data_IF_340863213164
#
_entry.id   IF_340863213164
#
_cell.length_a   1.000
_cell.length_b   1.000
_cell.length_c   1.000
_cell.angle_alpha   90.00
_cell.angle_beta   90.00
_cell.angle_gamma   90.00
#
_symmetry.space_group_name_H-M   'P 1'
#
loop_
_entity.id
_entity.type
_entity.pdbx_description
1 polymer ?
#
# COMPACT_ATOMS: atom_id res chain seq x y z
N UNK A 1 -2.62 5.28 -19.92
CA UNK A 1 -1.80 4.85 -21.22
C UNK A 1 -0.34 5.64 -20.86
N UNK A 2 0.72 4.59 -20.81
CA UNK A 2 1.83 4.98 -19.92
C UNK A 2 2.46 5.75 -20.87
N UNK A 3 3.61 7.03 -19.98
CA UNK A 3 4.55 7.56 -20.52
C UNK A 3 6.24 6.69 -19.63
N UNK A 4 5.61 5.56 -18.98
CA UNK A 4 6.60 5.38 -18.45
C UNK A 4 7.73 4.13 -18.69
N UNK A 5 7.13 3.57 -19.54
CA UNK A 5 7.75 2.58 -20.23
C UNK A 5 8.67 3.30 -21.64
N UNK A 6 8.52 4.14 -22.20
CA UNK A 6 9.31 4.93 -22.65
C UNK A 6 10.97 5.14 -22.14
N UNK A 7 10.98 5.36 -20.95
CA UNK A 7 12.18 6.24 -20.16
C UNK A 7 13.02 5.02 -19.78
N UNK A 8 12.60 4.08 -19.48
CA UNK A 8 13.47 3.14 -19.67
C UNK A 8 14.74 2.26 -20.32
N UNK A 9 13.99 2.55 -21.43
CA UNK A 9 14.90 2.54 -22.86
C UNK A 9 15.63 3.53 -23.01
N UNK A 10 15.24 4.62 -22.74
CA UNK A 10 16.18 5.68 -22.96
C UNK A 10 17.68 6.30 -21.90
N UNK A 11 17.03 5.38 -20.74
CA UNK A 11 19.00 5.68 -19.81
C UNK A 11 19.52 4.47 -20.24
N UNK A 12 19.21 3.41 -20.83
CA UNK A 12 20.20 2.66 -21.01
C UNK A 12 20.86 2.79 -22.45
N UNK A 13 20.16 3.16 -23.45
CA UNK A 13 21.14 4.10 -24.70
C UNK A 13 21.71 4.94 -24.65
N UNK A 14 21.41 5.94 -23.66
CA UNK A 14 21.96 7.28 -23.00
C UNK A 14 23.26 6.82 -22.59
N UNK A 15 23.53 5.69 -21.63
CA UNK A 15 24.91 5.50 -21.48
C UNK A 15 25.44 4.61 -21.94
N UNK A 16 24.84 4.00 -23.03
CA UNK A 16 25.59 3.26 -24.27
C UNK A 16 26.21 4.40 -24.47
N UNK A 17 25.81 5.09 -25.05
CA UNK A 17 26.36 6.44 -26.20
C UNK A 17 27.27 7.39 -25.67
N UNK A 18 27.23 7.25 -24.46
CA UNK A 18 28.37 8.15 -23.18
C UNK A 18 29.32 7.03 -23.46
N UNK A 19 29.25 6.04 -23.17
CA UNK A 19 30.41 4.94 -23.26
C UNK A 19 30.91 4.72 -24.43
N UNK A 20 30.56 4.98 -25.71
CA UNK A 20 31.16 4.66 -27.16
C UNK A 20 31.66 6.27 -27.03
N UNK A 21 31.33 7.43 -26.84
CA UNK A 21 32.29 8.38 -26.38
C UNK A 21 33.48 8.50 -26.02
N UNK A 22 33.21 8.56 -24.73
CA UNK A 22 34.36 7.79 -24.18
C UNK A 22 35.79 7.11 -24.76
N UNK A 23 35.02 6.19 -25.09
CA UNK A 23 36.05 4.98 -25.88
C UNK A 23 36.50 5.92 -26.90
N UNK A 24 35.66 6.49 -27.79
CA UNK A 24 36.40 7.15 -28.84
C UNK A 24 37.03 8.52 -28.62
N UNK A 25 37.32 9.05 -27.48
CA UNK A 25 37.97 10.19 -27.20
C UNK A 25 38.82 9.45 -26.52
N UNK A 26 38.83 7.90 -25.76
CA UNK A 26 40.27 7.48 -25.61
C UNK A 26 41.08 7.42 -26.28
N UNK A 27 40.75 6.43 -27.46
CA UNK A 27 41.47 5.93 -28.77
C UNK A 27 41.74 7.19 -29.48
N UNK A 28 41.32 8.06 -29.76
CA UNK A 28 41.48 9.65 -30.20
C UNK A 28 42.48 10.07 -29.70
N UNK A 29 42.71 10.42 -28.30
CA UNK A 29 44.21 11.33 -27.74
C UNK A 29 45.31 10.48 -27.25
N UNK A 30 44.92 8.92 -27.69
CA UNK A 30 46.36 8.43 -27.64
C UNK A 30 46.90 8.14 -28.67
N UNK A 31 45.82 8.02 -29.55
CA UNK A 31 46.73 8.52 -31.22
C UNK A 31 47.28 9.78 -31.51
N UNK A 32 46.95 10.82 -30.77
CA UNK A 32 47.52 11.94 -31.20
C UNK A 32 48.83 12.45 -30.24
N UNK A 33 48.91 11.40 -28.94
CA UNK A 33 49.96 11.98 -28.19
C UNK A 33 51.33 10.92 -27.74
N UNK A 34 51.09 9.64 -28.99
CA UNK A 34 52.41 8.82 -29.29
C UNK A 34 52.00 8.02 -30.49
N UNK A 35 53.21 8.15 -31.24
CA UNK A 35 53.26 7.13 -32.50
C UNK A 35 52.74 5.34 -32.11
N UNK A 36 53.26 4.44 -33.20
CA UNK A 36 52.85 3.22 -33.03
C UNK A 36 52.91 2.27 -31.63
N UNK A 37 53.68 3.42 -30.62
CA UNK A 37 53.26 2.58 -29.27
C UNK A 37 51.85 2.86 -28.42
N UNK A 38 51.03 4.18 -28.81
CA UNK A 38 50.00 4.57 -28.49
C UNK A 38 48.83 3.20 -28.32
N UNK A 39 48.71 2.85 -30.00
CA UNK A 39 47.86 1.86 -30.50
C UNK A 39 47.73 0.17 -30.17
N UNK A 40 48.88 0.24 -29.49
CA UNK A 40 49.41 -1.07 -29.02
C UNK A 40 48.88 -1.22 -27.41
N UNK A 41 49.14 0.25 -26.52
CA UNK A 41 48.57 0.80 -25.60
C UNK A 41 46.72 0.70 -25.36
N UNK A 42 46.34 1.50 -26.41
CA UNK A 42 45.03 1.25 -26.52
C UNK A 42 44.30 -0.10 -27.03
N UNK A 43 44.97 -1.21 -27.23
CA UNK A 43 44.32 -2.36 -27.77
C UNK A 43 44.24 -2.85 -26.68
N UNK A 44 45.25 -3.10 -25.39
CA UNK A 44 45.19 -3.71 -24.01
C UNK A 44 44.63 -2.96 -23.04
N UNK A 45 44.15 -1.53 -22.92
CA UNK A 45 43.58 -1.00 -21.94
C UNK A 45 42.33 -0.81 -22.25
N UNK A 46 42.00 -0.53 -23.56
CA UNK A 46 40.17 -0.39 -23.59
C UNK A 46 39.53 -1.78 -23.47
N UNK A 47 40.10 -3.56 -23.99
CA UNK A 47 39.46 -4.57 -23.52
C UNK A 47 39.43 -4.87 -21.53
N UNK A 48 40.79 -4.38 -20.94
CA UNK A 48 40.99 -4.31 -19.54
C UNK A 48 39.62 -3.69 -19.01
N UNK A 49 39.63 -2.37 -19.43
CA UNK A 49 38.33 -1.47 -18.59
C UNK A 49 36.79 -1.92 -19.15
N UNK A 50 36.99 -2.34 -20.51
CA UNK A 50 35.43 -2.96 -20.69
C UNK A 50 35.30 -4.24 -19.84
N UNK A 51 36.43 -5.15 -19.41
CA UNK A 51 35.99 -6.18 -18.65
C UNK A 51 36.05 -5.82 -17.07
N UNK A 52 36.63 -4.77 -16.48
CA UNK A 52 36.34 -3.96 -15.73
C UNK A 52 34.94 -3.63 -15.29
N UNK A 53 34.37 -2.75 -16.10
CA UNK A 53 32.88 -2.00 -16.19
C UNK A 53 31.92 -3.20 -16.22
N UNK A 54 32.42 -4.13 -16.65
CA UNK A 54 31.12 -5.65 -17.27
C UNK A 54 31.20 -5.90 -16.01
N UNK A 55 31.91 -6.18 -14.66
CA UNK A 55 32.02 -7.05 -13.90
C UNK A 55 31.53 -6.20 -12.67
N UNK A 56 31.92 -5.06 -12.62
CA UNK A 56 31.24 -4.15 -11.84
C UNK A 56 30.19 -3.85 -11.99
N UNK A 57 29.53 -3.48 -13.13
CA UNK A 57 27.86 -3.68 -13.92
C UNK A 57 27.30 -4.76 -13.00
N UNK A 58 27.88 -6.32 -13.49
CA UNK A 58 26.96 -7.48 -12.71
C UNK A 58 26.91 -7.44 -11.56
N UNK A 59 28.56 -7.11 -10.79
CA UNK A 59 28.25 -6.57 -9.45
C UNK A 59 27.60 -6.16 -8.88
N UNK A 60 26.54 -5.15 -9.47
CA UNK A 60 25.69 -4.06 -8.89
C UNK A 60 24.28 -4.34 -8.99
N UNK A 61 24.20 -5.21 -10.71
CA UNK A 61 22.63 -5.84 -10.69
C UNK A 61 22.55 -7.28 -9.90
N UNK A 62 23.86 -7.97 -9.33
CA UNK A 62 23.88 -9.06 -8.43
C UNK A 62 23.48 -8.27 -7.15
N UNK A 63 23.70 -6.90 -6.61
CA UNK A 63 23.76 -6.44 -5.49
C UNK A 63 22.46 -6.14 -5.40
N UNK A 64 21.98 -5.56 -6.29
CA UNK A 64 20.35 -4.82 -6.66
C UNK A 64 19.32 -6.56 -6.74
N UNK A 65 19.43 -7.40 -6.93
CA UNK A 65 19.38 -8.54 -6.85
C UNK A 65 19.14 -9.38 -5.06
N UNK A 66 20.40 -9.38 -4.77
CA UNK A 66 20.71 -9.69 -3.36
C UNK A 66 19.75 -9.07 -2.77
N UNK A 67 19.92 -7.65 -2.15
CA UNK A 67 19.03 -6.41 -1.90
C UNK A 67 17.57 -6.83 -1.96
N UNK A 68 16.90 -7.56 -2.90
CA UNK A 68 15.80 -7.75 -2.99
C UNK A 68 15.40 -9.19 -2.50
N UNK A 69 16.61 -10.09 -2.80
CA UNK A 69 16.47 -11.40 -2.25
C UNK A 69 16.51 -11.45 -0.95
N UNK A 70 17.33 -10.95 -0.29
CA UNK A 70 17.96 -10.65 1.49
C UNK A 70 16.04 -10.25 2.71
N UNK A 71 15.55 -9.90 2.04
CA UNK A 71 14.11 -9.44 3.15
C UNK A 71 12.79 -10.72 2.87
N UNK A 72 13.59 -11.64 2.20
CA UNK A 72 12.60 -13.08 2.50
C UNK A 72 13.23 -13.96 3.57
N UNK A 73 13.46 -14.06 4.69
CA UNK A 73 13.21 -14.57 5.60
C UNK A 73 13.85 -14.93 7.16
N UNK A 74 12.91 -14.02 7.43
CA UNK A 74 13.13 -14.10 9.22
C UNK A 74 11.35 -14.28 9.65
N UNK A 75 11.15 -14.55 10.78
CA UNK A 75 9.29 -14.10 10.74
C UNK A 75 9.48 -12.43 10.86
N UNK A 76 8.09 -12.45 9.70
CA UNK A 76 7.73 -11.08 9.20
C UNK A 76 7.51 -10.26 9.79
N UNK A 77 8.51 -9.74 11.13
CA UNK A 77 8.71 -8.57 11.67
C UNK A 77 7.52 -7.15 11.02
N UNK A 78 6.69 -7.17 11.14
CA UNK A 78 5.81 -6.02 10.62
C UNK A 78 6.28 -4.09 10.93
N UNK A 79 7.23 -4.15 9.77
CA UNK A 79 7.66 -3.00 10.57
C UNK A 79 6.78 -2.11 11.41
N UNK A 80 7.72 -1.42 12.26
CA UNK A 80 7.04 -0.88 13.25
C UNK A 80 6.41 0.60 12.76
N UNK A 81 6.89 0.79 11.92
CA UNK A 81 6.18 2.31 10.68
C UNK A 81 5.09 1.63 10.15
N UNK A 82 4.81 0.74 10.04
CA UNK A 82 3.58 0.39 9.51
C UNK A 82 2.36 -0.09 10.21
N UNK A 83 2.38 -0.35 11.40
CA UNK A 83 1.54 -0.65 12.95
C UNK A 83 1.13 1.11 13.51
N UNK A 84 0.13 0.75 13.67
CA UNK A 84 -0.49 1.91 15.11
C UNK A 84 -0.29 1.00 16.42
N UNK A 85 0.57 1.58 17.27
CA UNK A 85 1.02 1.45 18.41
C UNK A 85 -0.24 0.84 19.63
N UNK A 86 -1.10 1.68 19.32
CA UNK A 86 -2.75 1.85 20.34
C UNK A 86 -3.67 0.32 19.85
N UNK A 87 -3.83 0.20 18.66
CA UNK A 87 -4.67 -0.57 18.49
C UNK A 87 -3.91 -1.81 17.67
N UNK A 88 -2.65 -1.89 17.48
CA UNK A 88 -2.05 -2.94 16.80
C UNK A 88 -2.75 -3.57 15.16
N UNK A 89 -3.39 -2.98 14.61
CA UNK A 89 -3.39 -2.90 13.12
C UNK A 89 -2.60 -2.36 12.54
N UNK A 90 -3.13 -2.41 11.38
CA UNK A 90 -2.22 -1.24 10.08
C UNK A 90 -1.69 0.52 10.18
N UNK A 91 -0.99 1.20 10.31
CA UNK A 91 -1.20 2.23 9.59
C UNK A 91 -1.68 2.64 8.55
N UNK A 92 -1.61 3.77 8.33
CA UNK A 92 -1.83 4.42 6.87
C UNK A 92 -0.64 3.52 5.68
N UNK A 93 0.91 3.80 6.61
CA UNK A 93 1.91 3.33 5.54
C UNK A 93 1.42 1.54 5.52
N UNK A 94 0.71 0.80 6.63
CA UNK A 94 0.81 -0.53 6.09
C UNK A 94 -0.24 -0.89 5.33
N UNK A 95 -1.10 0.15 5.14
CA UNK A 95 -2.04 -0.26 4.35
C UNK A 95 -1.80 0.28 2.88
N UNK A 96 -0.71 1.37 2.66
CA UNK A 96 -0.18 1.63 1.18
C UNK A 96 0.67 0.23 1.22
N UNK A 97 1.39 -0.14 1.87
CA UNK A 97 2.44 -1.38 1.57
C UNK A 97 1.81 -2.70 1.01
N UNK A 98 0.83 -2.90 1.68
CA UNK A 98 -0.15 -4.42 1.30
C UNK A 98 -1.24 -4.17 -0.11
N UNK A 99 -1.40 -2.71 -0.36
CA UNK A 99 -1.88 -2.69 -1.91
C UNK A 99 -0.39 -2.72 -3.05
N UNK A 100 0.55 -2.32 -2.27
CA UNK A 100 1.53 -2.76 -3.11
C UNK A 100 2.35 -4.53 -3.16
N UNK A 101 2.19 -4.50 -1.75
CA UNK A 101 2.60 -6.09 -1.83
C UNK A 101 1.46 -7.26 -2.72
N UNK A 102 0.44 -7.28 -2.43
CA UNK A 102 -0.65 -8.04 -2.65
C UNK A 102 -1.73 -8.12 -3.97
N UNK A 103 -1.46 -6.81 -4.58
CA UNK A 103 -2.73 -6.42 -5.65
C UNK A 103 -2.30 -6.89 -6.65
N UNK A 104 -0.68 -7.43 -7.39
CA UNK A 104 -0.59 -8.10 -8.54
C UNK A 104 -1.17 -9.78 -7.99
N UNK A 105 -0.40 -10.23 -6.86
CA UNK A 105 -1.38 -11.46 -7.33
C UNK A 105 -2.57 -11.72 -6.95
N UNK A 106 -3.56 -10.72 -6.15
CA UNK A 106 -4.66 -10.95 -5.86
C UNK A 106 -5.29 -11.18 -7.53
N UNK A 107 -4.63 -9.93 -8.61
CA UNK A 107 -5.35 -10.09 -9.69
C UNK A 107 -5.45 -11.74 -10.52
N UNK A 108 -4.13 -12.05 -10.41
CA UNK A 108 -4.08 -13.35 -10.58
C UNK A 108 -4.14 -14.48 -10.43
N UNK A 109 -4.60 -14.17 -9.57
CA UNK A 109 -6.00 -15.16 -8.27
C UNK A 109 -7.03 -15.00 -8.43
N UNK A 110 -7.70 -14.25 -9.58
CA UNK A 110 -8.64 -13.58 -10.27
C UNK A 110 -9.70 -12.89 -8.73
N UNK A 111 -9.00 -12.58 -8.04
CA UNK A 111 -9.64 -12.09 -6.97
C UNK A 111 -9.98 -10.26 -7.15
N UNK A 112 -11.31 -9.87 -6.39
CA UNK A 112 -11.59 -8.57 -6.45
C UNK A 112 -11.43 -7.85 -4.71
N UNK A 113 -11.47 -6.56 -4.26
CA UNK A 113 -11.24 -6.24 -2.83
C UNK A 113 -12.75 -5.56 -2.65
N UNK A 114 -13.17 -5.67 -1.32
CA UNK A 114 -13.79 -4.82 -1.06
C UNK A 114 -13.40 -4.24 0.13
N UNK A 115 -13.34 -2.68 0.22
CA UNK A 115 -12.73 -1.75 1.74
C UNK A 115 -13.94 -1.30 1.67
N UNK A 116 -14.30 -1.37 3.46
CA UNK A 116 -15.35 -0.70 4.17
C UNK A 116 -14.19 0.28 4.74
N UNK A 117 -14.49 1.75 5.36
CA UNK A 117 -13.86 2.65 5.55
C UNK A 117 -15.07 2.70 6.32
N UNK A 118 -14.75 2.55 7.74
CA UNK A 118 -15.79 3.35 9.03
C UNK A 118 -14.90 4.52 10.10
N UNK A 119 -15.72 5.38 10.57
CA UNK A 119 -15.72 5.87 11.89
C UNK A 119 -16.59 6.07 12.90
N UNK A 120 -15.80 6.66 14.01
CA UNK A 120 -16.56 6.69 15.46
C UNK A 120 -17.23 7.33 15.43
N UNK A 121 -19.05 7.36 15.53
CA UNK A 121 -19.73 8.78 16.16
C UNK A 121 -19.15 9.59 17.30
N UNK A 122 -19.02 10.78 17.28
CA UNK A 122 -18.93 11.56 17.98
C UNK A 122 -17.17 11.74 19.10
N UNK A 123 -16.37 11.00 18.36
CA UNK A 123 -14.97 10.69 19.23
C UNK A 123 -14.68 11.83 19.81
N UNK A 124 -14.42 13.46 19.77
CA UNK A 124 -14.43 14.37 19.95
C UNK A 124 -14.90 14.29 20.85
N UNK A 125 -16.03 14.49 21.00
CA UNK A 125 -16.64 14.94 22.42
C UNK A 125 -16.41 13.48 23.58
N UNK A 126 -16.61 12.48 23.18
CA UNK A 126 -16.32 11.37 24.57
C UNK A 126 -14.25 11.29 24.56
N UNK A 127 -13.74 11.98 23.90
CA UNK A 127 -12.36 12.37 24.32
C UNK A 127 -12.54 13.33 25.23
N UNK A 128 -13.27 14.26 25.00
CA UNK A 128 -13.30 15.54 26.07
C UNK A 128 -14.09 14.87 27.50
N UNK A 129 -15.27 14.08 27.45
CA UNK A 129 -16.28 13.63 28.30
C UNK A 129 -15.77 11.95 29.23
N UNK A 130 -15.01 11.64 28.30
CA UNK A 130 -14.29 10.51 29.24
C UNK A 130 -12.78 10.54 29.42
N UNK A 131 -12.00 11.12 28.89
CA UNK A 131 -10.45 11.28 29.08
C UNK A 131 -9.94 10.36 28.14
N UNK A 132 -8.38 10.76 27.77
CA UNK A 132 -7.84 9.88 26.87
C UNK A 132 -7.66 8.19 27.29
N UNK A 133 -7.74 7.91 28.34
CA UNK A 133 -7.62 6.34 28.70
C UNK A 133 -8.71 4.96 28.16
N UNK A 134 -10.15 5.69 28.82
CA UNK A 134 -11.20 5.16 28.25
C UNK A 134 -11.28 5.35 26.84
N UNK A 135 -11.15 6.47 25.64
CA UNK A 135 -11.08 6.52 24.66
C UNK A 135 -10.35 5.83 23.79
N UNK A 136 -9.08 5.64 24.39
CA UNK A 136 -8.38 4.49 23.73
C UNK A 136 -8.77 3.22 24.22
N UNK A 137 -9.09 2.93 25.79
CA UNK A 137 -10.17 0.93 25.45
C UNK A 137 -11.56 1.32 24.24
N UNK A 138 -12.16 2.09 24.07
CA UNK A 138 -12.82 2.40 23.09
C UNK A 138 -12.08 2.34 21.91
N UNK A 139 -11.47 2.73 21.19
CA UNK A 139 -10.01 2.50 20.12
C UNK A 139 -10.09 1.28 19.68
N UNK A 140 -9.44 0.68 20.94
CA UNK A 140 -8.69 -0.87 21.04
C UNK A 140 -10.39 -2.44 20.88
N UNK A 141 -11.21 -1.69 21.30
CA UNK A 141 -12.52 -2.59 20.98
C UNK A 141 -12.82 -2.37 19.31
N UNK A 142 -13.11 -0.84 18.78
CA UNK A 142 -13.38 -0.66 17.56
C UNK A 142 -12.44 -1.46 16.80
N UNK A 143 -11.12 -1.52 17.21
CA UNK A 143 -9.82 -2.30 16.05
C UNK A 143 -10.33 -3.66 15.87
N UNK A 144 -10.82 -4.27 17.24
CA UNK A 144 -10.96 -6.04 17.20
C UNK A 144 -12.19 -5.98 16.25
N UNK A 145 -13.03 -5.19 16.49
CA UNK A 145 -14.74 -5.58 15.78
C UNK A 145 -14.36 -5.14 14.47
N UNK A 146 -13.28 -4.24 13.56
CA UNK A 146 -13.17 -4.20 12.60
C UNK A 146 -12.18 -5.37 11.83
N UNK A 147 -11.09 -5.82 12.76
CA UNK A 147 -10.62 -6.92 12.49
C UNK A 147 -11.14 -7.91 11.99
N UNK A 148 -12.40 -8.20 12.65
CA UNK A 148 -13.55 -9.71 12.76
C UNK A 148 -13.77 -9.28 10.90
N UNK A 149 -13.74 -8.65 10.10
CA UNK A 149 -14.34 -8.56 8.80
C UNK A 149 -13.12 -8.27 8.06
N UNK A 150 -12.12 -9.00 8.31
CA UNK A 150 -11.08 -9.43 7.30
C UNK A 150 -11.26 -11.08 7.46
N UNK A 151 -10.95 -11.07 5.75
CA UNK A 151 -10.87 -12.79 5.52
C UNK A 151 -9.02 -12.84 5.38
N UNK A 152 -8.68 -14.53 5.13
CA UNK A 152 -7.04 -14.78 5.10
C UNK A 152 -6.42 -13.61 4.19
N UNK A 153 -6.79 -13.04 3.23
CA UNK A 153 -5.38 -12.44 2.19
C UNK A 153 -6.32 -10.56 2.93
N UNK A 154 -6.92 -10.42 3.63
CA UNK A 154 -7.36 -9.18 4.30
C UNK A 154 -6.54 -8.43 4.54
N UNK A 155 -6.66 -6.98 4.92
CA UNK A 155 -6.16 -5.79 6.03
C UNK A 155 -7.12 -5.29 6.59
N UNK A 156 -6.99 -5.10 8.13
CA UNK A 156 -7.31 -3.84 8.66
C UNK A 156 -6.46 -2.65 9.27
N UNK A 157 -6.73 -1.97 8.97
CA UNK A 157 -6.04 -0.36 9.23
C UNK A 157 -6.54 0.74 10.17
N UNK A 158 -6.22 1.32 11.23
CA UNK A 158 -6.66 2.63 11.41
C UNK A 158 -5.54 3.73 10.90
N UNK A 159 -6.35 4.62 9.49
CA UNK A 159 -6.04 5.67 8.69
C UNK A 159 -5.56 6.80 9.29
N UNK A 160 -6.41 7.37 10.41
CA UNK A 160 -6.46 8.79 10.88
C UNK A 160 -7.63 8.87 12.43
N UNK A 161 -6.80 8.93 13.07
CA UNK A 161 -7.86 9.69 14.44
C UNK A 161 -8.72 8.41 14.97
N UNK A 162 -9.81 8.57 14.41
CA UNK A 162 -11.16 7.23 14.99
C UNK A 162 -11.50 6.80 13.58
N UNK A 163 -11.05 6.79 12.25
CA UNK A 163 -11.03 6.16 10.89
C UNK A 163 -10.50 5.06 11.17
N UNK A 164 -10.85 4.06 10.68
CA UNK A 164 -10.84 2.61 10.15
C UNK A 164 -10.74 2.67 8.28
N UNK A 165 -10.08 1.49 8.49
CA UNK A 165 -10.59 0.31 7.09
C UNK A 165 -10.21 -1.09 7.43
N UNK A 166 -11.18 -1.44 6.58
CA UNK A 166 -11.08 -2.82 6.49
C UNK A 166 -11.41 -3.80 5.09
N UNK A 167 -10.10 -4.13 4.27
CA UNK A 167 -10.01 -4.75 3.37
C UNK A 167 -10.36 -6.34 3.32
N UNK A 168 -11.51 -6.73 2.27
CA UNK A 168 -11.45 -8.00 2.23
C UNK A 168 -11.53 -8.73 0.87
N UNK A 169 -10.64 -9.62 0.82
CA UNK A 169 -11.20 -10.42 -0.92
C UNK A 169 -11.71 -11.29 -0.69
N UNK A 170 -12.45 -11.36 -2.31
CA UNK A 170 -13.44 -11.82 -2.88
C UNK A 170 -13.54 -12.25 -3.92
N UNK A 171 -14.46 -12.92 -4.51
CA UNK A 171 -14.79 -13.34 -6.08
C UNK A 171 -15.26 -12.35 -6.65
N UNK A 172 -14.88 -11.43 -8.10
CA UNK A 172 -15.45 -10.38 -8.50
C UNK A 172 -16.78 -10.80 -8.66
N UNK A 173 -17.73 -11.50 -9.19
CA UNK A 173 -19.48 -11.65 -9.15
C UNK A 173 -20.10 -11.60 -8.25
N UNK A 174 -19.56 -11.51 -7.06
CA UNK A 174 -20.41 -11.21 -5.70
C UNK A 174 -19.57 -10.01 -4.71
N UNK A 175 -18.85 -9.14 -5.55
CA UNK A 175 -18.25 -8.03 -4.98
C UNK A 175 -19.02 -7.17 -3.69
N UNK A 176 -20.00 -6.77 -5.08
CA UNK A 176 -20.84 -5.99 -4.86
C UNK A 176 -22.07 -6.25 -3.38
N UNK A 177 -22.65 -7.56 -3.36
CA UNK A 177 -23.38 -8.38 -2.54
C UNK A 177 -22.53 -7.95 -0.92
N UNK A 178 -21.36 -8.66 -1.69
CA UNK A 178 -20.33 -8.81 -0.34
C UNK A 178 -20.17 -7.31 0.26
N UNK A 179 -19.91 -6.24 -0.24
CA UNK A 179 -20.02 -4.82 0.07
C UNK A 179 -20.96 -4.57 0.75
N UNK A 180 -21.84 -4.97 0.65
CA UNK A 180 -23.46 -4.78 1.15
C UNK A 180 -23.68 -5.27 2.66
N UNK A 181 -23.42 -6.52 2.53
CA UNK A 181 -23.92 -7.42 3.69
C UNK A 181 -22.54 -7.16 4.76
N UNK A 182 -21.79 -7.08 4.57
CA UNK A 182 -20.50 -6.87 5.27
C UNK A 182 -20.38 -5.06 6.03
N UNK A 183 -20.95 -4.16 5.21
CA UNK A 183 -20.64 -2.89 5.75
C UNK A 183 -22.30 -2.50 6.60
N UNK A 184 -23.56 -3.17 6.21
CA UNK A 184 -24.43 -3.48 7.24
C UNK A 184 -24.08 -3.79 8.34
N UNK A 185 -23.21 -5.13 8.55
CA UNK A 185 -22.66 -5.82 9.71
C UNK A 185 -21.60 -5.08 10.53
N UNK A 186 -20.98 -4.49 9.58
CA UNK A 186 -20.23 -3.78 10.16
C UNK A 186 -20.81 -2.22 11.20
N UNK A 187 -21.72 -1.87 10.73
CA UNK A 187 -22.30 -0.93 11.27
C UNK A 187 -23.42 -1.30 12.20
N UNK A 188 -23.82 -2.54 12.12
CA UNK A 188 -24.34 -3.11 13.38
C UNK A 188 -23.30 -3.25 14.43
N UNK A 189 -22.34 -3.91 14.09
CA UNK A 189 -21.45 -4.25 15.13
C UNK A 189 -21.15 -2.96 15.63
N UNK A 190 -20.32 -2.08 15.11
CA UNK A 190 -19.92 -0.51 15.93
C UNK A 190 -20.83 -0.31 16.74
N UNK A 191 -22.29 -0.54 16.24
CA UNK A 191 -23.22 0.16 17.52
C UNK A 191 -23.26 -0.76 18.61
N UNK A 192 -22.71 -2.07 19.26
CA UNK A 192 -22.99 -2.81 20.05
C UNK A 192 -22.13 -2.19 21.46
N UNK A 193 -23.01 -2.36 22.56
CA UNK A 193 -22.40 -2.00 23.80
C UNK A 193 -20.92 -2.12 24.20
N UNK A 194 -19.96 -1.68 24.44
CA UNK A 194 -18.40 -1.50 25.07
C UNK A 194 -18.62 -1.58 26.48
N UNK A 195 -18.69 -3.05 27.15
CA UNK A 195 -18.22 -3.33 28.49
C UNK A 195 -17.16 -2.92 28.90
N UNK A 196 -16.62 -1.75 29.36
CA UNK A 196 -15.65 -1.36 30.51
C UNK A 196 -15.81 -1.25 31.98
N UNK A 197 -14.61 -1.15 32.67
CA UNK A 197 -14.36 -0.97 33.89
C UNK A 197 -15.23 0.08 35.00
N UNK A 198 -15.38 1.25 34.17
CA UNK A 198 -16.46 2.39 34.10
C UNK A 198 -17.46 1.78 33.82
N UNK A 199 -18.30 0.98 33.24
CA UNK A 199 -19.44 0.67 32.81
C UNK A 199 -19.71 0.73 31.36
N UNK A 200 -21.08 0.44 30.99
CA UNK A 200 -21.52 0.41 29.26
C UNK A 200 -21.66 1.64 28.69
N UNK A 201 -20.85 1.26 27.37
CA UNK A 201 -20.63 2.82 26.74
C UNK A 201 -21.12 2.42 25.24
N UNK A 202 -22.03 3.00 24.85
CA UNK A 202 -22.86 3.13 23.50
C UNK A 202 -22.10 3.51 22.65
N UNK A 203 -21.29 3.18 21.52
CA UNK A 203 -20.58 4.16 20.40
C UNK A 203 -21.86 3.82 19.20
N UNK A 204 -21.50 4.46 18.41
CA UNK A 204 -22.07 4.49 17.27
C UNK A 204 -21.22 4.49 15.62
N UNK A 205 -21.11 3.98 14.88
CA UNK A 205 -19.91 4.46 13.83
C UNK A 205 -21.06 4.73 12.43
N UNK A 206 -20.17 5.13 11.46
CA UNK A 206 -20.75 5.47 10.05
C UNK A 206 -19.90 4.23 9.22
N UNK A 207 -20.64 3.64 8.55
CA UNK A 207 -19.40 2.86 7.21
C UNK A 207 -19.98 3.42 6.16
N UNK A 208 -18.68 3.55 4.92
CA UNK A 208 -18.92 3.92 3.85
C UNK A 208 -17.94 1.98 3.54
N UNK A 209 -18.24 1.91 2.09
CA UNK A 209 -18.13 0.71 1.40
C UNK A 209 -17.75 0.61 0.17
N UNK A 210 -17.12 0.44 -0.52
CA UNK A 210 -16.61 -0.08 -2.26
C UNK A 210 -15.95 -0.70 -2.48
N UNK A 211 -16.06 -1.26 -4.06
CA UNK A 211 -14.93 -2.36 -4.62
C UNK A 211 -14.90 -2.32 -5.98
N UNK A 212 -14.00 -3.06 -6.47
CA UNK A 212 -12.99 -3.17 -7.76
C UNK A 212 -11.62 -3.70 -7.44
N UNK A 213 -11.32 -3.94 -8.48
CA UNK A 213 -9.72 -4.24 -8.78
C UNK A 213 -8.86 -3.82 -8.07
N UNK A 214 -7.91 -5.10 -6.68
CA UNK A 214 -6.58 -4.49 -6.20
C UNK A 214 -6.00 -3.68 -6.90
N UNK A 215 -5.97 -3.32 -8.01
CA UNK A 215 -5.02 -2.27 -8.81
C UNK A 215 -5.04 -1.44 -8.49
N UNK A 216 -6.46 -0.55 -8.52
CA UNK A 216 -6.95 0.25 -7.99
C UNK A 216 -7.53 0.72 -6.46
N UNK A 217 -6.71 0.07 -5.57
CA UNK A 217 -6.79 0.24 -4.10
C UNK A 217 -6.95 1.00 -3.70
N UNK A 218 -5.87 2.07 -4.18
CA UNK A 218 -6.11 3.46 -3.43
C UNK A 218 -7.50 4.24 -3.91
N UNK A 219 -7.71 4.58 -5.27
CA UNK A 219 -8.94 4.52 -5.60
C UNK A 219 -10.00 4.26 -4.75
N UNK A 220 -10.22 2.61 -4.79
CA UNK A 220 -11.35 2.50 -4.16
C UNK A 220 -11.50 2.58 -2.42
N UNK A 221 -10.59 3.18 -2.04
CA UNK A 221 -9.98 3.44 -0.23
C UNK A 221 -11.35 4.60 -0.54
N UNK A 222 -10.76 5.77 -1.55
CA UNK A 222 -11.55 7.40 -1.70
C UNK A 222 -12.93 7.09 -1.71
N UNK A 223 -13.26 6.00 -2.72
CA UNK A 223 -14.35 6.07 -3.06
C UNK A 223 -15.43 5.00 -2.01
N UNK A 224 -14.48 4.42 -0.82
CA UNK A 224 -15.11 3.81 0.47
C UNK A 224 -15.59 5.21 1.49
N UNK A 225 -14.38 6.14 1.40
CA UNK A 225 -14.69 7.34 2.03
C UNK A 225 -15.88 8.13 1.85
N UNK A 226 -16.02 8.27 0.45
CA UNK A 226 -16.96 9.22 -0.23
C UNK A 226 -17.90 8.64 0.25
N UNK A 227 -17.86 7.69 0.39
CA UNK A 227 -19.33 6.77 0.77
C UNK A 227 -19.75 7.19 1.90
N UNK A 228 -18.59 6.92 3.11
CA UNK A 228 -18.67 7.01 4.75
C UNK A 228 -18.78 8.68 4.98
N UNK A 229 -18.63 9.35 4.44
CA UNK A 229 -18.98 11.23 4.12
C UNK A 229 -20.36 11.05 4.20
N UNK A 230 -21.08 9.99 3.11
CA UNK A 230 -22.44 10.43 2.74
C UNK A 230 -23.35 9.77 4.21
N UNK A 231 -22.36 8.07 4.45
CA UNK A 231 -23.35 8.06 5.67
C UNK A 231 -23.30 8.27 6.63
N UNK A 232 -22.04 9.54 7.28
CA UNK A 232 -22.48 10.12 8.01
C UNK A 232 -23.20 11.53 8.07
N UNK A 233 -23.78 11.70 6.88
CA UNK A 233 -24.65 13.14 6.61
C UNK A 233 -26.22 12.38 7.31
N UNK A 234 -26.46 10.73 7.03
CA UNK A 234 -27.37 10.06 7.36
C UNK A 234 -28.02 10.39 8.40
N UNK A 235 -26.50 9.64 9.03
CA UNK A 235 -26.40 9.93 11.08
C UNK A 235 -25.89 8.24 11.40
N UNK A 236 -25.62 8.53 12.40
CA UNK A 236 -24.98 7.43 13.26
C UNK A 236 -25.65 6.13 13.13
N UNK A 237 -24.97 4.45 12.76
CA UNK A 237 -25.16 3.35 12.68
C UNK A 237 -25.81 3.26 10.58
N UNK A 238 -25.29 4.02 10.07
CA UNK A 238 -25.66 3.92 9.07
C UNK A 238 -24.46 3.68 8.03
N UNK A 239 -25.09 3.22 6.92
CA UNK A 239 -23.50 2.41 5.96
C UNK A 239 -24.03 3.07 4.33
N UNK A 240 -23.57 3.38 3.94
CA UNK A 240 -23.26 3.51 2.23
C UNK A 240 -22.54 2.81 1.45
N UNK A 241 -22.82 2.23 0.41
CA UNK A 241 -22.04 1.71 -0.58
C UNK A 241 -21.99 2.59 -2.18
N UNK A 242 -20.53 2.49 -2.26
CA UNK A 242 -20.33 3.31 -3.76
C UNK A 242 -21.07 2.52 -4.58
N UNK A 243 -21.55 2.82 -5.68
CA UNK A 243 -22.17 2.04 -6.80
C UNK A 243 -23.72 1.49 -6.58
N UNK A 244 -24.36 1.90 -5.83
CA UNK A 244 -25.41 1.35 -5.35
C UNK A 244 -26.65 2.87 -5.60
N UNK A 245 -26.90 2.78 -6.72
CA UNK A 245 -27.97 3.99 -6.32
C UNK A 245 -28.76 4.04 -5.38
N UNK A 246 -28.78 4.90 -4.58
CA UNK A 246 -29.86 5.39 -3.51
C UNK A 246 -31.03 5.24 -3.78
N UNK A 247 -31.76 4.29 -3.42
CA UNK A 247 -33.39 4.40 -3.86
C UNK A 247 -33.67 5.31 -2.82
N UNK A 248 -34.59 6.06 -3.53
CA UNK A 248 -35.62 7.13 -3.38
C UNK A 248 -36.40 6.20 -2.16
#
# INVERSE_FOLDING_TARGET
MDTTIFKAGSLTAVSALAMALVIALVSGLTTLLAGWSGLLIGAVVAPVICVVWLSVSRAAGLRRRAGKASQASGPAVIAADRIDELTGLANMNGLNAWFQEKSQRLVEDKKSIVILAADLANYAQLLQARGLEQTNTILREAAKRVSSFIGEDGIAARTEGDEFAAIATVVPNHALEVAVEQAGKMAEMLQRPIEMASGIVWIGGSVGAATGSPLEGPAILERARQALKRAKKIGKGHYVVDGLNESK
#
